data_IF_194079789995
#
_entry.id   IF_194079789995
#
_cell.length_a   1.000
_cell.length_b   1.000
_cell.length_c   1.000
_cell.angle_alpha   90.00
_cell.angle_beta   90.00
_cell.angle_gamma   90.00
#
_symmetry.space_group_name_H-M   'P 1'
#
loop_
_entity.id
_entity.type
_entity.pdbx_description
1 polymer ?
#
# COMPACT_ATOMS: atom_id res chain seq x y z
N UNK A 1 -20.18 -19.25 -23.71
CA UNK A 1 -19.42 -20.40 -24.21
C UNK A 1 -18.97 -20.69 -22.76
N UNK A 2 -18.90 -22.15 -21.97
CA UNK A 2 -18.43 -21.84 -20.94
C UNK A 2 -16.61 -21.91 -21.16
N UNK A 3 -16.14 -21.49 -20.24
CA UNK A 3 -14.48 -21.19 -20.26
C UNK A 3 -13.61 -22.49 -19.59
N UNK A 4 -13.46 -23.29 -20.34
CA UNK A 4 -13.29 -24.72 -20.07
C UNK A 4 -11.57 -24.14 -18.57
N UNK A 5 -12.24 -25.22 -17.47
CA UNK A 5 -11.28 -25.73 -16.38
C UNK A 5 -10.25 -26.02 -16.86
N UNK A 6 -8.98 -25.36 -16.32
CA UNK A 6 -7.88 -25.74 -16.04
C UNK A 6 -6.99 -27.60 -16.35
N UNK A 7 -6.63 -28.44 -16.86
CA UNK A 7 -6.48 -29.88 -16.24
C UNK A 7 -6.12 -29.99 -15.42
N UNK A 8 -6.45 -31.20 -14.44
CA UNK A 8 -6.15 -31.41 -12.83
C UNK A 8 -4.73 -30.99 -12.48
N UNK A 9 -4.25 -31.86 -13.72
CA UNK A 9 -2.41 -32.15 -13.67
C UNK A 9 -2.29 -30.46 -13.64
N UNK A 10 -2.67 -29.61 -14.71
CA UNK A 10 -1.97 -28.21 -14.52
C UNK A 10 -2.35 -27.08 -12.99
N UNK A 11 -3.37 -27.97 -12.12
CA UNK A 11 -3.48 -26.81 -11.07
C UNK A 11 -2.93 -27.83 -10.09
N UNK A 12 -2.19 -29.11 -10.03
CA UNK A 12 -1.72 -29.48 -8.96
C UNK A 12 -0.31 -28.59 -9.17
N UNK A 13 0.56 -28.58 -10.06
CA UNK A 13 1.71 -27.90 -10.57
C UNK A 13 1.32 -26.42 -10.16
N UNK A 14 0.50 -25.25 -10.65
CA UNK A 14 0.14 -24.30 -9.94
C UNK A 14 -0.02 -24.01 -8.64
N UNK A 15 -0.94 -25.10 -7.89
CA UNK A 15 -1.09 -25.14 -6.16
C UNK A 15 0.50 -25.49 -5.42
N UNK A 16 1.03 -26.39 -5.69
CA UNK A 16 2.37 -26.75 -5.88
C UNK A 16 3.64 -25.35 -5.97
N UNK A 17 3.54 -24.55 -7.00
CA UNK A 17 4.94 -23.28 -6.97
C UNK A 17 3.85 -22.57 -6.48
N UNK A 18 2.53 -21.85 -5.53
CA UNK A 18 2.44 -21.18 -5.20
C UNK A 18 2.12 -21.61 -3.74
N UNK A 19 2.24 -22.85 -2.77
CA UNK A 19 3.34 -23.57 -1.80
C UNK A 19 3.92 -22.21 -1.71
N UNK A 20 5.32 -23.07 -2.47
CA UNK A 20 6.62 -22.54 -2.71
C UNK A 20 6.72 -21.29 -2.37
N UNK A 21 5.86 -20.12 -3.57
CA UNK A 21 5.91 -18.88 -3.47
C UNK A 21 5.52 -18.06 -2.12
N UNK A 22 4.51 -19.23 -1.32
CA UNK A 22 3.65 -18.36 -0.42
C UNK A 22 5.24 -18.77 1.21
N UNK A 23 5.92 -19.72 0.97
CA UNK A 23 6.31 -20.37 2.06
C UNK A 23 7.96 -19.10 1.91
N UNK A 24 8.02 -18.96 0.55
CA UNK A 24 9.23 -17.71 0.47
C UNK A 24 8.64 -16.44 1.09
N UNK A 25 7.38 -15.84 1.15
CA UNK A 25 6.88 -14.86 1.38
C UNK A 25 6.99 -14.19 3.24
N UNK A 26 6.54 -15.51 3.57
CA UNK A 26 6.92 -15.80 5.02
C UNK A 26 7.97 -15.61 5.48
N UNK A 27 9.22 -16.13 4.70
CA UNK A 27 10.38 -16.18 5.39
C UNK A 27 10.88 -14.26 5.07
N UNK A 28 10.61 -14.16 3.99
CA UNK A 28 10.86 -12.62 3.92
C UNK A 28 10.63 -11.89 4.57
N UNK A 29 8.93 -12.23 4.90
CA UNK A 29 8.54 -11.23 6.60
C UNK A 29 9.25 -11.24 7.86
N UNK A 30 10.12 -13.05 7.78
CA UNK A 30 10.90 -13.05 9.14
C UNK A 30 12.01 -12.29 8.82
N UNK A 31 13.09 -11.85 7.41
CA UNK A 31 13.93 -11.24 7.28
C UNK A 31 14.18 -9.64 7.21
N UNK A 32 12.66 -9.64 6.96
CA UNK A 32 12.11 -8.02 7.44
C UNK A 32 11.95 -7.63 9.11
N UNK A 33 10.57 -8.20 9.61
CA UNK A 33 10.27 -8.34 10.49
C UNK A 33 11.90 -8.15 11.80
N UNK A 34 13.03 -9.09 11.61
CA UNK A 34 13.94 -9.19 12.37
C UNK A 34 14.86 -8.38 12.09
N UNK A 35 14.56 -7.54 10.77
CA UNK A 35 16.22 -6.61 10.48
C UNK A 35 16.92 -7.35 10.00
N UNK A 36 17.45 -8.85 9.31
CA UNK A 36 18.07 -9.67 8.54
C UNK A 36 18.60 -9.11 7.46
N UNK A 37 17.92 -8.04 6.21
CA UNK A 37 18.65 -8.21 5.50
C UNK A 37 19.18 -7.04 5.11
N UNK A 38 19.00 -6.13 6.36
CA UNK A 38 19.56 -4.53 6.44
C UNK A 38 20.78 -5.29 7.24
N UNK A 39 20.73 -6.16 8.11
CA UNK A 39 21.88 -6.64 8.91
C UNK A 39 23.25 -7.53 7.74
N UNK A 40 22.80 -7.80 7.06
CA UNK A 40 23.92 -8.46 5.88
C UNK A 40 24.20 -6.89 4.95
N UNK A 41 23.29 -6.04 4.50
CA UNK A 41 23.54 -5.38 3.63
C UNK A 41 25.07 -4.32 4.73
N UNK A 42 24.83 -4.01 5.57
CA UNK A 42 25.43 -3.32 6.12
C UNK A 42 26.49 -3.57 6.59
N UNK A 43 26.70 -5.17 6.58
CA UNK A 43 27.81 -5.75 7.22
C UNK A 43 28.88 -6.26 6.13
N UNK A 44 28.29 -6.44 4.94
CA UNK A 44 28.95 -7.43 4.17
C UNK A 44 28.24 -9.21 4.57
N UNK A 45 29.23 -10.01 3.74
CA UNK A 45 29.27 -11.59 4.14
C UNK A 45 29.15 -11.93 5.18
N UNK A 46 28.32 -12.10 5.84
CA UNK A 46 28.20 -13.03 7.32
C UNK A 46 28.24 -14.85 7.26
N UNK A 47 28.82 -15.48 8.31
CA UNK A 47 28.33 -16.87 8.75
C UNK A 47 26.62 -16.72 9.62
N UNK A 48 26.65 -17.81 10.13
CA UNK A 48 25.40 -17.92 10.60
C UNK A 48 24.67 -17.22 12.47
N UNK A 49 26.53 -17.69 12.94
CA UNK A 49 26.90 -16.93 14.26
C UNK A 49 26.77 -15.18 14.28
N UNK A 50 27.59 -14.65 12.93
CA UNK A 50 27.70 -13.31 13.02
C UNK A 50 26.63 -12.46 12.84
N UNK A 51 25.68 -13.01 12.00
CA UNK A 51 24.28 -12.79 11.79
C UNK A 51 23.11 -12.72 13.25
N UNK A 52 23.19 -14.18 13.39
CA UNK A 52 22.77 -14.06 15.07
C UNK A 52 23.15 -13.23 15.84
N UNK A 53 24.01 -12.89 16.02
CA UNK A 53 25.26 -11.84 16.78
C UNK A 53 24.43 -10.50 16.62
N UNK A 54 24.09 -9.80 15.30
CA UNK A 54 23.88 -8.68 15.22
C UNK A 54 22.31 -8.26 14.76
N UNK A 55 21.50 -9.45 15.07
CA UNK A 55 20.25 -9.22 15.08
C UNK A 55 19.20 -9.86 16.51
N UNK A 56 20.45 -10.28 16.95
CA UNK A 56 19.67 -10.69 18.39
C UNK A 56 19.02 -12.39 18.51
N UNK A 57 19.20 -12.84 17.78
CA UNK A 57 18.43 -13.73 17.19
C UNK A 57 19.25 -15.51 17.57
N UNK A 58 19.02 -16.75 17.51
CA UNK A 58 19.43 -17.89 17.60
C UNK A 58 19.82 -18.45 16.58
N UNK A 59 21.48 -18.77 16.66
CA UNK A 59 21.85 -19.05 15.39
C UNK A 59 21.55 -20.00 14.80
N UNK A 60 20.87 -21.11 15.41
CA UNK A 60 20.65 -22.07 14.31
C UNK A 60 19.13 -21.90 13.95
N UNK A 61 18.41 -20.67 14.44
CA UNK A 61 17.63 -19.86 13.10
C UNK A 61 18.19 -18.87 12.24
N UNK A 62 19.03 -18.44 12.50
CA UNK A 62 19.94 -17.38 11.41
C UNK A 62 20.80 -18.54 10.29
N UNK A 63 20.87 -19.65 10.33
CA UNK A 63 21.38 -20.59 9.97
C UNK A 63 20.25 -21.13 8.93
N UNK A 64 19.55 -21.62 9.18
CA UNK A 64 17.92 -22.24 8.52
C UNK A 64 17.46 -20.93 7.47
N UNK A 65 17.21 -19.90 7.96
CA UNK A 65 16.99 -18.72 7.26
C UNK A 65 17.96 -18.42 6.18
N UNK A 66 19.47 -18.36 6.72
CA UNK A 66 20.41 -17.91 5.17
C UNK A 66 20.43 -18.99 4.10
N UNK A 67 20.14 -20.43 5.04
CA UNK A 67 20.33 -21.45 3.42
C UNK A 67 19.12 -21.61 3.15
N UNK A 68 18.01 -21.22 3.32
CA UNK A 68 16.68 -21.35 2.81
C UNK A 68 16.72 -19.74 2.08
N UNK A 69 16.54 -18.78 2.01
CA UNK A 69 17.15 -17.57 1.16
C UNK A 69 17.99 -17.85 0.11
N UNK A 70 19.01 -18.42 0.48
CA UNK A 70 19.91 -18.61 -0.59
C UNK A 70 19.80 -19.77 -1.56
N UNK A 71 18.88 -20.79 -1.13
CA UNK A 71 18.32 -21.90 -2.22
C UNK A 71 16.70 -20.90 -2.94
N UNK A 72 16.33 -20.22 -2.47
CA UNK A 72 15.48 -19.60 -3.05
C UNK A 72 16.39 -18.58 -3.91
N UNK A 73 17.37 -17.93 -4.20
CA UNK A 73 17.94 -17.42 -4.67
C UNK A 73 17.79 -16.11 -4.40
N UNK A 74 17.70 -15.63 -3.42
CA UNK A 74 17.78 -14.56 -2.60
C UNK A 74 19.06 -13.81 -2.23
N UNK A 75 19.84 -14.65 -1.50
CA UNK A 75 21.09 -14.35 -0.62
C UNK A 75 21.99 -15.30 -1.66
N UNK A 76 23.51 -14.54 -1.99
CA UNK A 76 24.44 -15.28 -2.61
C UNK A 76 25.37 -15.89 -1.12
N UNK A 77 25.72 -17.22 -1.28
CA UNK A 77 26.65 -18.32 -0.36
C UNK A 77 27.99 -17.88 -1.39
N UNK A 78 29.08 -17.96 -0.62
CA UNK A 78 30.59 -17.65 -1.36
C UNK A 78 30.81 -18.97 -1.63
N UNK A 79 30.94 -20.19 -0.55
CA UNK A 79 30.99 -21.52 -1.26
C UNK A 79 29.60 -22.50 -0.66
N UNK A 80 29.23 -23.23 -1.32
CA UNK A 80 28.03 -23.60 -0.95
C UNK A 80 28.66 -25.52 -0.48
N UNK A 81 29.77 -25.75 -0.66
CA UNK A 81 30.26 -27.10 -0.44
C UNK A 81 30.78 -26.61 1.25
N UNK A 82 30.94 -25.74 1.14
CA UNK A 82 31.65 -25.57 2.99
C UNK A 82 31.00 -25.79 3.79
N UNK A 83 31.70 -26.84 4.90
CA UNK A 83 30.97 -26.82 6.06
C UNK A 83 29.72 -25.63 6.53
N UNK A 84 28.54 -26.27 7.21
CA UNK A 84 27.49 -25.29 7.53
C UNK A 84 28.05 -24.20 8.19
N UNK A 85 28.69 -24.33 9.20
CA UNK A 85 29.56 -23.16 9.96
C UNK A 85 30.18 -22.54 9.52
N UNK A 86 30.86 -22.24 8.38
CA UNK A 86 31.70 -21.70 8.00
C UNK A 86 31.31 -20.85 6.59
N UNK A 87 29.83 -21.41 6.41
CA UNK A 87 29.25 -20.99 5.17
C UNK A 87 29.15 -19.23 5.84
N UNK A 88 29.25 -18.06 4.09
CA UNK A 88 29.04 -16.79 4.25
C UNK A 88 27.71 -16.42 3.24
N UNK A 89 27.49 -15.49 3.99
CA UNK A 89 26.45 -14.89 3.08
C UNK A 89 26.31 -13.47 2.96
N UNK A 90 25.38 -13.14 1.69
CA UNK A 90 25.73 -12.10 1.30
C UNK A 90 23.99 -11.73 0.69
N UNK A 91 24.02 -10.31 0.96
CA UNK A 91 22.98 -9.80 0.19
C UNK A 91 23.44 -9.23 -1.04
N UNK A 92 22.98 -9.61 -2.31
CA UNK A 92 23.81 -9.24 -3.55
C UNK A 92 23.12 -8.14 -3.69
N UNK A 93 23.53 -6.50 -3.88
CA UNK A 93 23.70 -5.24 -4.04
C UNK A 93 22.47 -4.89 -4.89
N UNK A 94 22.01 -5.83 -5.86
CA UNK A 94 20.87 -5.14 -6.71
C UNK A 94 19.49 -6.33 -6.15
N UNK A 95 19.45 -7.13 -5.03
CA UNK A 95 18.34 -6.93 -4.24
C UNK A 95 18.28 -6.63 -2.78
N UNK A 96 19.45 -5.33 -2.46
CA UNK A 96 19.07 -4.51 -1.92
C UNK A 96 18.05 -3.71 -1.69
N UNK A 97 17.82 -2.92 -2.50
CA UNK A 97 16.47 -1.57 -3.17
C UNK A 97 15.33 -2.90 -2.95
N UNK A 98 14.85 -3.78 -3.56
CA UNK A 98 14.11 -4.67 -3.08
C UNK A 98 13.51 -5.45 -1.89
N UNK A 99 14.51 -5.63 -0.85
CA UNK A 99 14.16 -6.32 -0.05
C UNK A 99 14.72 -5.13 1.53
N UNK A 100 15.33 -4.41 1.44
CA UNK A 100 16.11 -3.93 2.52
C UNK A 100 16.39 -2.26 2.45
N UNK A 101 15.35 -1.31 1.55
CA UNK A 101 15.62 -0.24 1.48
C UNK A 101 14.31 0.42 0.58
N UNK A 102 13.68 1.15 2.11
CA UNK A 102 12.53 1.24 2.23
C UNK A 102 12.26 2.55 1.05
N UNK A 103 13.16 3.21 0.81
CA UNK A 103 12.50 4.38 -0.46
C UNK A 103 13.10 3.99 -1.65
N UNK A 104 13.32 2.80 -2.14
CA UNK A 104 13.85 2.50 -3.00
C UNK A 104 12.49 1.57 -3.97
N UNK A 105 12.37 2.28 -5.64
CA UNK A 105 11.41 2.40 -5.88
C UNK A 105 10.40 0.81 -6.66
N UNK A 106 12.34 -0.07 -6.70
CA UNK A 106 11.67 -1.33 -6.56
C UNK A 106 11.58 -2.04 -5.09
N UNK A 107 11.09 -1.59 -4.14
CA UNK A 107 10.97 -2.09 -2.58
C UNK A 107 9.36 -2.96 -2.47
N UNK A 108 9.58 -3.90 -2.62
CA UNK A 108 7.99 -4.88 -2.42
C UNK A 108 7.94 -5.80 -1.13
N UNK A 109 9.74 -5.76 -0.65
CA UNK A 109 9.33 -6.93 0.55
C UNK A 109 8.13 -6.52 1.60
N UNK A 110 7.33 -5.56 1.68
CA UNK A 110 6.20 -4.92 2.37
C UNK A 110 5.09 -6.02 1.97
N UNK A 111 4.68 -6.16 0.72
CA UNK A 111 4.08 -7.47 0.62
C UNK A 111 4.13 -8.90 1.03
N UNK A 112 5.05 -9.40 1.76
CA UNK A 112 5.12 -10.16 2.95
C UNK A 112 4.88 -9.90 4.01
N UNK A 113 4.82 -8.97 4.32
CA UNK A 113 4.64 -8.22 5.86
C UNK A 113 2.71 -7.75 5.63
N UNK A 114 2.08 -8.15 4.72
CA UNK A 114 0.59 -7.41 4.58
C UNK A 114 0.06 -8.76 4.74
N UNK A 115 0.48 -9.83 4.14
CA UNK A 115 0.48 -11.70 3.55
C UNK A 115 0.74 -12.24 5.66
N UNK A 116 1.55 -11.75 6.34
CA UNK A 116 1.86 -11.90 7.35
C UNK A 116 0.56 -11.55 8.14
N UNK A 117 -0.06 -10.28 8.12
CA UNK A 117 -1.46 -9.90 9.00
C UNK A 117 -2.25 -10.96 8.26
N UNK A 118 -2.21 -11.03 6.92
CA UNK A 118 -3.54 -11.50 6.62
C UNK A 118 -3.53 -13.22 7.25
N UNK A 119 -2.65 -13.91 7.39
CA UNK A 119 -2.54 -14.97 7.92
C UNK A 119 -3.06 -14.92 9.36
N UNK A 120 -2.90 -14.04 10.07
CA UNK A 120 -3.47 -13.87 11.52
C UNK A 120 -5.20 -13.56 11.67
N UNK A 121 -5.62 -13.09 10.43
CA UNK A 121 -6.98 -13.09 10.83
C UNK A 121 -7.98 -14.23 10.24
N UNK A 122 -7.17 -15.18 8.65
CA UNK A 122 -8.08 -16.39 8.25
C UNK A 122 -9.37 -17.06 9.25
N UNK A 123 -9.11 -17.00 10.77
CA UNK A 123 -10.21 -17.83 11.15
C UNK A 123 -11.66 -16.88 11.36
N UNK A 124 -11.13 -15.48 11.65
CA UNK A 124 -12.01 -14.61 11.24
C UNK A 124 -12.66 -14.04 10.44
N UNK A 125 -12.16 -14.44 9.08
CA UNK A 125 -12.53 -14.26 7.61
C UNK A 125 -13.69 -15.49 7.73
N UNK A 126 -12.93 -16.57 7.75
CA UNK A 126 -13.99 -17.83 8.00
C UNK A 126 -15.33 -17.94 8.73
N UNK A 127 -15.32 -17.26 9.20
CA UNK A 127 -16.26 -16.47 10.17
C UNK A 127 -17.54 -15.32 9.88
N UNK A 128 -16.93 -14.57 9.17
CA UNK A 128 -17.05 -13.49 8.43
C UNK A 128 -17.95 -13.84 7.14
N UNK A 129 -17.71 -14.51 6.39
CA UNK A 129 -17.96 -15.57 5.57
C UNK A 129 -19.29 -16.67 5.49
N UNK A 130 -19.39 -16.91 7.07
CA UNK A 130 -20.45 -17.47 7.35
C UNK A 130 -21.74 -16.88 7.68
N UNK A 131 -21.06 -15.91 8.54
CA UNK A 131 -22.08 -14.94 9.54
C UNK A 131 -23.12 -13.62 8.64
N UNK A 132 -22.24 -12.99 7.31
CA UNK A 132 -22.14 -12.06 6.24
C UNK A 132 -21.93 -10.88 7.09
N UNK A 133 -21.26 -10.68 8.54
CA UNK A 133 -20.13 -10.11 8.67
C UNK A 133 -19.23 -9.28 8.22
N UNK A 134 -18.08 -8.78 8.89
CA UNK A 134 -16.91 -8.40 8.34
C UNK A 134 -15.40 -8.70 9.54
N UNK A 135 -14.24 -8.05 8.84
CA UNK A 135 -13.38 -8.25 10.37
C UNK A 135 -12.86 -6.97 9.89
N UNK A 136 -13.20 -5.74 10.84
CA UNK A 136 -12.67 -4.88 11.36
C UNK A 136 -10.98 -4.39 11.23
N UNK A 137 -10.72 -3.47 10.13
CA UNK A 137 -8.92 -3.53 9.73
C UNK A 137 -8.05 -3.48 10.98
N UNK A 138 -8.08 -2.92 12.17
CA UNK A 138 -7.33 -2.85 13.70
C UNK A 138 -7.17 -4.79 13.75
N UNK A 139 -8.07 -5.27 13.37
CA UNK A 139 -7.97 -6.75 13.61
C UNK A 139 -6.50 -7.21 12.67
N UNK A 140 -6.21 -6.68 11.79
CA UNK A 140 -5.24 -7.35 10.83
C UNK A 140 -3.97 -7.02 11.14
N UNK A 141 -4.00 -6.14 12.33
CA UNK A 141 -2.32 -5.76 12.94
C UNK A 141 -1.15 -5.12 12.51
N UNK A 142 -0.43 -4.74 13.37
CA UNK A 142 0.51 -3.86 13.02
C UNK A 142 1.50 -4.72 11.34
N UNK A 143 1.13 -5.69 11.58
CA UNK A 143 2.17 -6.39 10.44
C UNK A 143 1.53 -5.90 9.06
N UNK A 144 -0.09 -5.79 8.78
CA UNK A 144 -0.90 -5.48 8.01
C UNK A 144 -0.69 -4.07 7.18
N UNK A 145 -0.59 -3.15 8.60
CA UNK A 145 -0.49 -2.02 8.41
C UNK A 145 0.78 -1.34 7.97
N UNK A 146 2.11 -1.93 8.86
CA UNK A 146 3.46 -1.76 8.01
C UNK A 146 3.44 -1.83 7.05
N UNK A 147 2.94 -3.36 6.61
CA UNK A 147 3.21 -3.38 4.98
C UNK A 147 2.64 -3.05 3.62
N UNK A 148 1.50 -2.70 4.21
CA UNK A 148 0.51 -1.24 3.77
C UNK A 148 1.16 -0.30 3.54
N UNK A 149 1.41 0.27 4.08
CA UNK A 149 2.38 1.82 4.62
C UNK A 149 3.85 1.39 3.78
N UNK A 150 4.40 0.35 4.02
CA UNK A 150 5.42 0.30 2.97
C UNK A 150 6.14 0.16 2.15
N UNK A 151 4.70 -0.63 0.97
CA UNK A 151 4.32 -0.71 -0.26
C UNK A 151 4.36 0.47 -1.01
N UNK A 152 3.53 1.33 -0.58
CA UNK A 152 3.01 2.70 -1.14
C UNK A 152 3.93 3.66 -1.09
N UNK A 153 4.86 3.70 -0.10
CA UNK A 153 6.06 4.96 0.11
C UNK A 153 6.48 4.85 -1.01
N UNK A 154 7.64 4.34 -1.49
CA UNK A 154 8.22 4.54 -2.91
C UNK A 154 7.22 5.32 -3.98
N UNK A 155 6.35 4.96 -3.88
CA UNK A 155 5.46 5.26 -5.34
C UNK A 155 5.25 6.69 -4.82
N UNK A 156 4.96 7.08 -3.05
CA UNK A 156 4.44 8.22 -2.76
C UNK A 156 5.30 9.12 -2.75
N UNK A 157 6.17 8.84 -2.48
CA UNK A 157 7.81 9.41 -2.56
C UNK A 157 8.46 9.73 -3.83
N UNK A 158 8.20 9.38 -4.75
CA UNK A 158 8.97 9.42 -5.98
C UNK A 158 8.05 9.86 -7.31
N UNK A 159 7.03 9.10 -7.66
CA UNK A 159 5.69 9.30 -8.24
C UNK A 159 4.75 10.20 -7.90
N UNK A 160 4.30 10.44 -6.90
CA UNK A 160 3.31 11.28 -6.70
C UNK A 160 3.83 12.96 -7.23
N UNK A 161 4.74 13.17 -6.57
CA UNK A 161 5.38 14.49 -6.67
C UNK A 161 5.85 14.96 -8.15
N UNK A 162 6.67 13.95 -8.75
CA UNK A 162 7.06 13.84 -9.75
C UNK A 162 6.28 13.74 -11.36
N UNK A 163 5.11 12.72 -10.79
CA UNK A 163 4.98 11.88 -12.43
C UNK A 163 3.28 12.73 -12.04
N UNK A 164 2.86 12.02 -11.08
CA UNK A 164 1.15 12.15 -10.78
C UNK A 164 0.09 13.46 -11.21
N UNK A 165 1.66 14.62 -9.94
CA UNK A 165 0.65 15.63 -9.88
C UNK A 165 1.11 16.57 -10.91
N UNK A 166 2.62 16.08 -11.73
CA UNK A 166 3.00 16.50 -12.76
C UNK A 166 1.80 16.48 -14.45
N UNK A 167 1.03 15.82 -14.25
CA UNK A 167 -0.27 15.47 -15.01
C UNK A 167 -1.34 16.68 -15.02
N UNK A 168 -1.46 17.20 -13.97
CA UNK A 168 -1.76 18.41 -13.65
C UNK A 168 -1.40 20.06 -13.33
N UNK A 169 -0.73 20.16 -14.60
CA UNK A 169 0.39 21.35 -14.56
C UNK A 169 -0.67 22.48 -13.65
N UNK A 170 -1.91 22.98 -13.54
CA UNK A 170 -2.60 24.45 -12.99
C UNK A 170 -2.59 23.72 -12.07
N UNK A 171 -2.82 22.31 -11.22
CA UNK A 171 -2.72 21.96 -9.50
C UNK A 171 -0.98 22.33 -9.01
N UNK A 172 -0.30 21.91 -9.81
CA UNK A 172 1.17 21.92 -9.59
C UNK A 172 2.09 23.54 -9.40
N UNK A 173 1.32 24.36 -10.12
CA UNK A 173 1.43 25.68 -10.75
C UNK A 173 1.04 26.53 -9.15
N UNK A 174 -0.36 26.08 -8.69
CA UNK A 174 -0.86 26.40 -7.72
C UNK A 174 0.35 26.25 -6.45
N UNK A 175 0.38 24.52 -6.12
CA UNK A 175 1.11 24.23 -5.15
C UNK A 175 2.35 25.01 -4.75
N UNK A 176 2.93 25.45 -6.27
CA UNK A 176 4.35 26.08 -5.83
C UNK A 176 4.05 27.47 -5.95
N UNK A 177 2.82 27.76 -5.63
CA UNK A 177 2.58 29.66 -5.22
C UNK A 177 3.00 30.04 -3.75
N UNK A 178 4.50 29.65 -3.70
CA UNK A 178 4.62 30.84 -1.97
C UNK A 178 3.93 32.16 -2.25
N UNK A 179 3.37 32.87 -2.82
CA UNK A 179 2.19 33.75 -2.34
C UNK A 179 1.26 33.79 -1.95
N UNK A 180 0.73 32.48 -2.00
CA UNK A 180 -0.29 32.25 -1.54
C UNK A 180 -0.64 30.44 -1.33
N UNK A 181 0.33 30.22 0.07
CA UNK A 181 0.60 28.57 0.31
C UNK A 181 -0.90 28.29 0.28
N UNK A 182 -0.20 26.89 -0.86
CA UNK A 182 -1.79 25.89 -1.02
C UNK A 182 -2.02 24.94 0.15
N UNK A 183 -3.47 24.59 -0.21
CA UNK A 183 -4.08 23.85 1.52
C UNK A 183 -4.50 22.41 0.43
N UNK A 184 -3.68 21.45 1.15
CA UNK A 184 -4.13 19.98 0.32
C UNK A 184 -4.32 19.16 1.60
N UNK A 185 -5.53 18.13 0.87
CA UNK A 185 -6.10 17.13 2.16
C UNK A 185 -5.22 15.58 1.32
N UNK A 186 -4.95 14.92 2.58
CA UNK A 186 -4.95 13.55 1.90
C UNK A 186 -5.55 12.70 3.07
N UNK A 187 -7.10 11.99 1.92
CA UNK A 187 -7.92 11.72 2.73
C UNK A 187 -7.95 9.90 2.69
N UNK A 188 -7.55 9.13 3.58
CA UNK A 188 -7.37 7.98 4.15
C UNK A 188 -5.94 7.57 4.11
N UNK A 189 -5.09 8.93 4.69
CA UNK A 189 -3.76 9.02 4.65
C UNK A 189 -3.12 7.94 5.17
N UNK A 190 -3.37 7.17 5.94
CA UNK A 190 -2.55 6.09 6.32
C UNK A 190 -1.35 6.35 7.07
N UNK A 191 -0.10 6.00 6.73
CA UNK A 191 0.88 6.08 7.34
C UNK A 191 1.97 7.75 6.91
N UNK A 192 0.81 8.16 6.62
CA UNK A 192 1.42 9.91 5.84
C UNK A 192 2.12 10.30 4.97
N UNK A 193 2.38 8.67 4.39
CA UNK A 193 3.90 9.20 3.44
C UNK A 193 3.48 10.15 2.06
N UNK A 194 2.01 10.12 1.50
CA UNK A 194 1.69 11.35 0.40
C UNK A 194 1.54 12.40 1.04
N UNK A 195 1.25 12.25 2.10
CA UNK A 195 1.38 14.07 3.03
C UNK A 195 2.35 14.51 2.99
N UNK A 196 3.58 14.21 3.80
CA UNK A 196 5.01 14.06 3.77
C UNK A 196 5.15 14.27 2.57
N UNK A 197 5.50 13.32 1.39
CA UNK A 197 6.23 13.56 -0.13
C UNK A 197 5.66 15.16 -1.04
N UNK A 198 4.33 15.26 -0.18
CA UNK A 198 3.64 16.39 -1.16
C UNK A 198 4.45 17.62 0.12
N UNK A 199 4.46 17.65 1.01
CA UNK A 199 4.88 18.82 2.13
C UNK A 199 6.92 18.59 1.88
N UNK A 200 6.66 17.62 1.36
CA UNK A 200 8.54 17.87 1.06
C UNK A 200 9.09 18.42 -0.39
N UNK A 201 8.21 18.28 -1.23
CA UNK A 201 8.10 18.64 -2.84
C UNK A 201 7.78 20.26 -2.53
N UNK A 202 6.69 20.39 -2.08
CA UNK A 202 5.95 22.14 -2.16
C UNK A 202 6.37 22.85 -0.81
N UNK A 203 7.38 23.42 -0.64
CA UNK A 203 7.80 23.50 0.76
C UNK A 203 6.75 24.82 1.22
N UNK A 204 5.76 25.82 0.31
CA UNK A 204 4.54 26.39 0.96
C UNK A 204 3.31 25.95 0.91
N UNK A 205 3.37 24.26 1.06
CA UNK A 205 1.87 23.95 0.97
C UNK A 205 1.91 23.30 2.45
N UNK A 206 0.50 23.49 2.98
CA UNK A 206 0.17 22.89 4.14
C UNK A 206 -0.72 21.59 3.68
N UNK A 207 -0.58 20.37 4.25
CA UNK A 207 -1.17 19.43 4.51
C UNK A 207 -1.90 18.71 5.18
N UNK A 208 -3.06 18.94 5.86
CA UNK A 208 -4.02 17.88 6.38
C UNK A 208 -4.16 16.19 5.67
N UNK A 209 -3.75 15.36 6.91
CA UNK A 209 -4.04 14.00 6.56
C UNK A 209 -5.19 13.72 7.52
N UNK A 210 -6.17 12.60 6.79
CA UNK A 210 -7.85 12.32 7.61
C UNK A 210 -7.66 10.72 7.56
N UNK A 211 -7.47 10.28 8.79
CA UNK A 211 -7.46 8.67 8.57
C UNK A 211 -8.29 8.44 9.86
N UNK A 212 -9.25 7.04 9.77
CA UNK A 212 -9.80 6.28 10.77
C UNK A 212 -9.05 5.85 11.85
N UNK A 213 -7.48 5.04 11.33
CA UNK A 213 -6.95 4.60 11.97
C UNK A 213 -5.77 5.15 13.27
N UNK A 214 -6.97 4.86 14.40
CA UNK A 214 -5.63 6.35 14.97
C UNK A 214 -4.15 5.74 14.94
N UNK A 215 -4.11 4.18 14.93
CA UNK A 215 -2.39 3.70 14.95
C UNK A 215 -1.24 4.13 13.48
N UNK A 216 -2.26 4.40 12.28
CA UNK A 216 -1.82 5.04 11.34
C UNK A 216 -1.32 6.45 11.41
N UNK A 217 -2.44 7.12 12.31
CA UNK A 217 -2.20 8.40 12.54
C UNK A 217 -1.19 8.47 13.50
N UNK A 218 -0.47 7.99 14.25
CA UNK A 218 0.09 8.34 15.24
C UNK A 218 1.09 7.92 14.49
N UNK A 219 1.93 7.06 13.79
CA UNK A 219 2.93 6.49 13.12
C UNK A 219 2.68 8.06 11.89
N UNK A 220 1.84 8.14 11.46
CA UNK A 220 1.73 9.31 9.95
C UNK A 220 2.76 10.79 11.00
N UNK A 221 2.33 11.09 12.12
CA UNK A 221 2.90 11.97 13.17
C UNK A 221 4.84 11.54 13.02
N UNK A 222 5.23 10.41 13.16
CA UNK A 222 6.15 10.00 13.61
C UNK A 222 7.03 10.47 12.15
N UNK A 223 6.62 9.82 11.07
CA UNK A 223 7.07 10.26 10.18
C UNK A 223 7.27 11.59 9.22
N UNK A 224 6.54 12.66 10.00
CA UNK A 224 6.47 13.61 9.48
C UNK A 224 7.27 14.77 10.22
N UNK A 225 7.46 13.81 11.72
CA UNK A 225 8.48 14.70 12.26
C UNK A 225 10.20 14.11 12.02
N UNK A 226 9.96 12.95 11.61
CA UNK A 226 11.17 12.13 10.82
C UNK A 226 11.46 12.96 9.59
N UNK A 227 11.10 13.32 8.76
CA UNK A 227 10.65 14.06 7.57
C UNK A 227 11.27 15.75 7.53
N UNK A 228 10.91 16.03 8.92
CA UNK A 228 10.99 17.66 8.70
C UNK A 228 9.81 18.38 8.24
N UNK A 229 8.78 17.89 8.61
CA UNK A 229 7.59 18.47 7.98
C UNK A 229 6.38 19.12 9.07
N UNK A 230 7.01 18.37 10.46
CA UNK A 230 5.44 18.51 11.30
C UNK A 230 4.91 20.14 11.22
N UNK A 231 5.63 20.65 10.89
CA UNK A 231 5.28 22.15 11.21
C UNK A 231 4.14 22.62 10.06
N UNK A 232 4.05 21.90 8.92
CA UNK A 232 3.16 21.63 7.86
C UNK A 232 1.84 20.73 7.52
N UNK A 233 2.37 19.76 8.16
CA UNK A 233 1.24 18.30 8.25
C UNK A 233 0.93 18.37 9.80
N UNK A 234 -0.43 18.07 9.60
CA UNK A 234 -1.44 17.95 10.26
C UNK A 234 -2.60 16.77 10.08
N UNK A 235 -2.05 15.51 11.57
CA UNK A 235 -3.17 14.57 11.22
C UNK A 235 -4.07 14.54 12.31
N UNK A 236 -5.19 13.99 11.55
CA UNK A 236 -6.48 13.44 12.04
C UNK A 236 -6.85 12.72 12.42
N UNK A 237 -7.54 11.62 13.09
CA UNK A 237 -7.87 10.72 13.54
C UNK A 237 -9.79 10.68 13.06
N UNK A 238 -10.37 10.90 11.72
CA UNK A 238 -11.39 11.45 11.45
C UNK A 238 -12.40 10.43 10.08
N UNK A 239 -13.22 9.95 9.71
CA UNK A 239 -13.72 9.66 8.63
C UNK A 239 -13.66 10.70 7.79
N UNK A 240 -13.45 10.09 6.37
CA UNK A 240 -13.58 10.92 5.06
C UNK A 240 -14.41 12.43 5.04
N UNK A 241 -15.88 11.86 5.40
CA UNK A 241 -16.70 12.93 5.50
C UNK A 241 -16.72 13.88 6.66
N UNK A 242 -15.40 14.17 7.54
CA UNK A 242 -14.86 15.21 8.39
C UNK A 242 -14.03 16.30 7.62
N UNK A 243 -13.71 16.07 6.28
CA UNK A 243 -12.75 17.09 5.22
C UNK A 243 -13.69 18.29 4.90
N UNK A 244 -15.33 17.95 5.07
CA UNK A 244 -15.98 19.08 4.87
C UNK A 244 -16.03 19.92 5.89
N UNK A 245 -15.38 20.45 7.33
CA UNK A 245 -15.10 21.01 7.78
C UNK A 245 -14.18 21.43 8.32
N UNK A 246 -13.01 20.90 7.31
CA UNK A 246 -11.41 21.38 7.35
C UNK A 246 -10.97 22.43 6.24
N UNK A 247 -11.61 22.15 5.00
CA UNK A 247 -11.22 23.12 4.23
C UNK A 247 -11.43 24.62 3.87
N UNK A 248 -11.07 25.36 2.85
CA UNK A 248 -10.96 25.39 1.53
C UNK A 248 -9.66 24.24 1.35
N UNK A 249 -9.63 23.45 0.68
CA UNK A 249 -8.71 22.92 -0.03
C UNK A 249 -8.40 23.16 -1.89
N UNK A 250 -7.21 22.99 -1.44
CA UNK A 250 -6.88 23.20 -3.68
C UNK A 250 -6.49 22.04 -4.18
N UNK A 251 -6.20 21.39 -3.14
CA UNK A 251 -6.03 19.66 -3.71
C UNK A 251 -6.63 18.41 -2.75
N UNK A 252 -7.06 18.01 -3.01
CA UNK A 252 -7.53 16.62 -2.10
C UNK A 252 -7.02 15.51 -2.40
N UNK A 253 -6.54 14.27 -2.44
CA UNK A 253 -6.11 13.28 -2.48
C UNK A 253 -6.37 12.06 -1.93
N UNK A 254 -6.60 10.87 -2.61
CA UNK A 254 -7.46 10.03 -2.30
C UNK A 254 -6.70 8.61 -3.26
N UNK A 255 -6.18 8.17 -2.43
CA UNK A 255 -5.03 7.53 -3.24
C UNK A 255 -4.97 5.85 -2.52
N UNK A 256 -5.84 4.87 -3.40
CA UNK A 256 -5.76 3.38 -2.56
C UNK A 256 -7.22 3.23 -1.91
N UNK A 257 -8.04 4.54 -1.36
CA UNK A 257 -8.80 4.53 -0.95
C UNK A 257 -10.47 4.57 -1.05
N UNK A 258 -10.56 4.76 -2.46
CA UNK A 258 -11.90 5.57 -2.57
C UNK A 258 -12.45 3.81 -2.63
N UNK A 259 -12.41 2.59 -2.95
CA UNK A 259 -12.69 1.24 -3.28
C UNK A 259 -12.99 1.06 -1.40
N UNK A 260 -12.06 1.55 -0.62
CA UNK A 260 -12.22 0.77 0.65
C UNK A 260 -13.36 1.87 1.40
N UNK A 261 -13.93 2.90 0.88
CA UNK A 261 -14.63 4.06 1.39
C UNK A 261 -16.05 3.05 2.05
N UNK A 262 -16.24 2.74 3.04
CA UNK A 262 -18.12 2.56 3.50
C UNK A 262 -19.16 3.32 2.84
N UNK A 263 -18.73 4.87 3.20
CA UNK A 263 -19.70 5.34 2.51
C UNK A 263 -18.97 6.22 1.37
N UNK A 264 -18.81 6.02 -0.19
CA UNK A 264 -17.80 6.88 -0.99
C UNK A 264 -18.83 7.92 -1.31
N UNK A 265 -19.95 7.63 -1.32
CA UNK A 265 -20.81 9.00 -2.57
C UNK A 265 -20.77 9.91 -1.07
N UNK A 266 -21.25 9.77 0.17
CA UNK A 266 -20.81 10.73 1.25
C UNK A 266 -19.71 11.32 1.45
N UNK A 267 -18.80 10.90 1.77
CA UNK A 267 -17.48 11.03 1.28
C UNK A 267 -17.10 11.79 -0.14
N UNK A 268 -16.93 11.50 -0.70
CA UNK A 268 -17.17 12.43 -2.20
C UNK A 268 -17.59 13.99 -2.12
N UNK A 269 -18.97 13.44 -1.55
CA UNK A 269 -19.91 14.98 -1.60
C UNK A 269 -19.39 15.89 -0.57
N UNK A 270 -18.72 15.16 0.89
CA UNK A 270 -17.93 16.24 1.49
C UNK A 270 -16.80 16.61 1.19
N UNK A 271 -15.79 15.83 0.66
CA UNK A 271 -14.65 16.78 -0.13
C UNK A 271 -14.91 17.62 -1.01
N UNK A 272 -15.87 16.85 -2.15
CA UNK A 272 -16.39 18.29 -3.14
C UNK A 272 -16.56 19.40 -2.03
N UNK A 273 -17.29 19.84 -0.98
CA UNK A 273 -18.01 20.64 -0.37
C UNK A 273 -16.73 21.44 0.26
N UNK A 274 -15.57 20.67 0.30
CA UNK A 274 -14.32 21.21 1.06
C UNK A 274 -13.42 21.88 -0.18
N UNK A 275 -13.43 21.74 -1.42
CA UNK A 275 -12.39 22.12 -2.03
C UNK A 275 -12.81 23.78 -2.23
N UNK A 276 -11.98 24.52 -2.91
CA UNK A 276 -11.74 25.41 -3.00
C UNK A 276 -12.05 26.17 -4.21
N UNK A 277 -12.73 27.34 -4.74
CA UNK A 277 -12.98 27.42 -5.75
C UNK A 277 -11.69 26.77 -6.69
N UNK A 278 -12.14 26.20 -8.58
CA UNK A 278 -10.98 25.78 -8.74
C UNK A 278 -9.85 24.34 -8.08
N UNK A 279 -10.39 24.38 -6.72
CA UNK A 279 -10.12 22.89 -6.24
C UNK A 279 -10.25 21.49 -6.85
N UNK A 280 -9.20 20.35 -6.60
CA UNK A 280 -9.08 19.26 -7.89
C UNK A 280 -9.05 18.20 -6.91
N UNK A 281 -9.78 16.68 -6.94
CA UNK A 281 -9.32 15.59 -6.22
C UNK A 281 -8.39 14.92 -7.09
N UNK A 282 -7.89 14.51 -6.57
CA UNK A 282 -6.74 13.26 -7.37
C UNK A 282 -7.14 11.86 -6.77
N UNK A 283 -7.68 11.22 -7.71
CA UNK A 283 -7.78 9.58 -6.76
C UNK A 283 -6.72 8.92 -7.94
N UNK A 284 -5.94 7.63 -7.28
CA UNK A 284 -5.64 6.68 -7.83
C UNK A 284 -6.27 5.66 -7.04
N UNK A 285 -6.74 4.09 -8.00
CA UNK A 285 -7.29 3.35 -7.21
C UNK A 285 -7.09 2.37 -8.24
N UNK A 286 -7.45 0.85 -8.38
CA UNK A 286 -6.98 -0.06 -9.11
C UNK A 286 -7.18 0.05 -10.47
N UNK A 287 -6.42 -0.75 -11.14
CA UNK A 287 -6.20 -0.58 -12.77
C UNK A 287 -6.98 -1.87 -12.98
N UNK A 288 -7.87 -2.29 -12.97
CA UNK A 288 -9.03 -3.12 -13.56
C UNK A 288 -9.50 -3.31 -14.70
N UNK A 289 -9.68 -4.62 -15.16
CA UNK A 289 -10.34 -4.53 -16.57
C UNK A 289 -12.28 -3.47 -16.40
N UNK A 290 -12.38 -3.19 -17.77
CA UNK A 290 -13.84 -2.48 -17.74
C UNK A 290 -14.89 -2.84 -17.38
N UNK A 291 -14.48 -4.54 -17.32
CA UNK A 291 -15.73 -5.51 -17.23
C UNK A 291 -15.26 -6.80 -16.29
N UNK A 292 -15.89 -7.41 -16.00
CA UNK A 292 -15.44 -8.83 -15.41
C UNK A 292 -15.48 -9.67 -16.48
N UNK A 293 -13.84 -10.27 -16.52
CA UNK A 293 -13.45 -11.27 -17.68
C UNK A 293 -12.61 -12.48 -16.63
N UNK A 294 -12.66 -13.42 -16.95
CA UNK A 294 -12.29 -14.95 -16.34
C UNK A 294 -12.20 -15.98 -17.55
N UNK A 295 -10.48 -16.21 -17.29
CA UNK A 295 -9.42 -15.87 -16.30
C UNK A 295 -9.03 -14.64 -16.31
N UNK A 296 -8.70 -13.70 -15.46
CA UNK A 296 -8.24 -12.44 -15.34
C UNK A 296 -6.69 -12.41 -15.58
N UNK A 297 -5.86 -11.47 -15.72
CA UNK A 297 -4.64 -11.56 -15.88
C UNK A 297 -4.37 -11.33 -14.03
N UNK A 298 -2.97 -11.10 -13.86
CA UNK A 298 -2.24 -11.07 -12.70
C UNK A 298 -2.45 -10.26 -11.91
N UNK A 299 -3.05 -8.84 -12.45
CA UNK A 299 -3.25 -7.52 -11.78
C UNK A 299 -4.60 -7.91 -11.12
N UNK A 300 -5.34 -8.15 -12.02
CA UNK A 300 -6.48 -8.60 -11.54
C UNK A 300 -7.34 -9.35 -10.73
N UNK A 301 -5.96 -11.02 -10.91
CA UNK A 301 -6.55 -11.70 -9.50
C UNK A 301 -5.92 -11.53 -8.34
N UNK A 302 -4.63 -10.45 -8.15
CA UNK A 302 -4.39 -9.99 -7.19
C UNK A 302 -5.34 -8.85 -6.87
N UNK A 303 -5.55 -8.15 -7.37
CA UNK A 303 -7.24 -7.14 -6.76
C UNK A 303 -7.93 -8.02 -6.22
N UNK A 304 -8.61 -9.23 -6.72
CA UNK A 304 -9.77 -9.72 -6.13
C UNK A 304 -9.18 -10.97 -4.99
N UNK A 305 -8.02 -11.36 -5.08
CA UNK A 305 -6.77 -11.80 -3.57
C UNK A 305 -7.24 -10.55 -2.66
N UNK A 306 -6.62 -9.26 -2.80
CA UNK A 306 -6.94 -8.49 -1.75
C UNK A 306 -8.34 -7.87 -1.81
N UNK A 307 -9.78 -7.88 -2.69
CA UNK A 307 -10.84 -7.74 -1.68
C UNK A 307 -11.32 -8.90 -1.28
N UNK A 308 -11.33 -10.24 -1.53
CA UNK A 308 -11.34 -11.39 -0.85
C UNK A 308 -11.22 -11.70 0.52
N UNK A 309 -9.96 -11.05 0.89
CA UNK A 309 -9.43 -11.27 2.00
C UNK A 309 -9.02 -10.73 3.08
N UNK A 310 -9.19 -8.81 2.20
CA UNK A 310 -9.07 -7.54 3.28
C UNK A 310 -10.30 -6.43 2.96
N UNK A 311 -9.78 -5.99 1.87
CA UNK A 311 -10.89 -4.26 1.60
C UNK A 311 -12.45 -5.09 1.77
N UNK A 312 -13.26 -6.20 1.28
CA UNK A 312 -14.48 -6.22 1.13
C UNK A 312 -14.73 -6.75 2.71
N UNK A 313 -14.00 -7.87 3.70
CA UNK A 313 -14.42 -7.79 4.71
C UNK A 313 -13.76 -6.85 5.89
N UNK A 314 -13.16 -5.74 5.57
CA UNK A 314 -13.26 -4.59 6.43
C UNK A 314 -14.48 -4.15 5.86
N UNK A 315 -14.77 -3.42 4.76
CA UNK A 315 -16.13 -2.75 4.47
C UNK A 315 -17.28 -3.41 4.99
N UNK A 316 -17.40 -4.46 4.91
CA UNK A 316 -18.55 -5.55 5.73
C UNK A 316 -18.74 -5.29 7.34
N UNK A 317 -17.36 -4.50 7.59
CA UNK A 317 -17.77 -4.48 9.04
C UNK A 317 -18.03 -3.33 10.01
N UNK A 318 -18.46 -2.66 8.49
CA UNK A 318 -18.78 -1.55 8.56
C UNK A 318 -20.56 -0.76 8.86
N UNK A 319 -21.05 -0.32 9.66
CA UNK A 319 -22.85 -0.44 9.30
C UNK A 319 -23.14 0.12 8.17
N UNK A 320 -23.89 0.02 7.35
CA UNK A 320 -24.59 0.71 6.05
C UNK A 320 -23.08 1.03 4.86
N UNK A 321 -22.57 0.32 5.38
CA UNK A 321 -21.41 -0.08 4.00
C UNK A 321 -21.82 -0.28 2.56
N UNK A 322 -21.47 0.48 1.39
CA UNK A 322 -21.39 -0.03 0.19
C UNK A 322 -20.73 -1.30 -0.29
N UNK A 323 -20.11 -1.79 0.70
CA UNK A 323 -18.98 -2.95 0.48
C UNK A 323 -18.60 -3.33 -1.14
N UNK A 324 -17.97 -2.21 -1.50
CA UNK A 324 -17.28 -2.06 -3.20
C UNK A 324 -16.53 -3.17 -3.37
N UNK A 325 -15.84 -3.44 -2.27
CA UNK A 325 -14.17 -4.51 -2.48
C UNK A 325 -13.21 -3.52 -2.82
N UNK A 326 -12.22 -4.17 -3.46
CA UNK A 326 -10.97 -3.45 -4.49
C UNK A 326 -11.36 -3.52 -5.52
N UNK A 327 -12.13 -4.23 -6.54
CA UNK A 327 -12.08 -4.28 -8.04
C UNK A 327 -13.27 -2.90 -8.34
N UNK A 328 -12.48 -1.98 -8.02
CA UNK A 328 -13.56 -0.70 -8.65
C UNK A 328 -13.52 -0.32 -10.00
N UNK A 329 -14.37 -0.51 -10.16
CA UNK A 329 -14.06 -0.60 -11.72
C UNK A 329 -14.54 0.91 -12.41
N UNK A 330 -13.90 1.68 -13.65
CA UNK A 330 -14.10 3.22 -14.38
C UNK A 330 -15.94 3.52 -14.36
N UNK A 331 -16.50 2.71 -14.65
CA UNK A 331 -17.67 2.98 -14.67
C UNK A 331 -18.20 3.22 -13.48
N UNK A 332 -17.95 2.58 -12.12
CA UNK A 332 -18.32 2.72 -10.77
C UNK A 332 -17.68 3.69 -10.30
N UNK A 333 -16.22 4.33 -10.78
CA UNK A 333 -15.97 5.90 -9.93
C UNK A 333 -16.90 6.96 -11.03
N UNK A 334 -17.15 6.45 -11.77
CA UNK A 334 -18.24 7.67 -12.79
C UNK A 334 -19.24 7.61 -12.09
N UNK A 335 -19.95 6.72 -11.71
CA UNK A 335 -21.29 6.85 -11.01
C UNK A 335 -21.39 7.44 -9.23
N UNK A 336 -20.47 6.93 -9.01
CA UNK A 336 -19.83 7.78 -7.43
C UNK A 336 -19.68 8.88 -7.44
N UNK A 337 -18.57 9.90 -8.31
CA UNK A 337 -18.55 10.85 -8.89
C UNK A 337 -19.64 11.77 -8.93
N UNK A 338 -20.18 10.92 -9.57
CA UNK A 338 -21.80 11.83 -10.44
C UNK A 338 -23.13 11.89 -9.21
N UNK A 339 -23.43 10.85 -8.57
CA UNK A 339 -24.36 10.76 -7.17
C UNK A 339 -23.78 11.88 -6.07
N UNK A 340 -22.15 11.91 -6.24
CA UNK A 340 -21.43 12.72 -5.13
C UNK A 340 -21.54 14.64 -5.26
N UNK A 341 -22.40 14.97 -6.86
CA UNK A 341 -22.55 16.25 -7.30
C UNK A 341 -21.09 16.74 -8.24
N UNK A 342 -20.24 15.64 -8.42
CA UNK A 342 -18.69 15.92 -9.25
C UNK A 342 -20.02 15.65 -11.01
N UNK A 343 -19.07 16.62 -11.88
CA UNK A 343 -19.11 16.01 -13.31
C UNK A 343 -17.97 14.82 -13.59
N UNK A 344 -18.29 14.47 -14.87
CA UNK A 344 -17.47 13.11 -15.39
C UNK A 344 -16.08 13.13 -14.58
N UNK A 345 -15.81 12.19 -14.44
CA UNK A 345 -13.90 12.20 -14.33
C UNK A 345 -13.55 12.37 -15.29
N UNK A 346 -12.09 12.89 -15.17
CA UNK A 346 -11.15 12.98 -16.32
C UNK A 346 -10.23 11.81 -15.95
N UNK A 347 -10.02 11.27 -16.89
CA UNK A 347 -8.95 10.04 -16.58
C UNK A 347 -7.58 10.09 -17.25
N UNK A 348 -6.78 10.53 -16.23
CA UNK A 348 -5.59 11.24 -16.79
C UNK A 348 -4.50 10.25 -17.62
N UNK A 349 -3.57 10.35 -17.70
CA UNK A 349 -2.67 9.66 -19.27
C UNK A 349 -1.21 9.66 -18.26
N UNK A 350 -1.54 8.87 -16.97
CA UNK A 350 -0.46 7.79 -16.05
C UNK A 350 -0.47 7.31 -16.29
N UNK A 351 0.69 6.61 -17.14
CA UNK A 351 0.86 5.03 -17.06
C UNK A 351 1.17 4.46 -15.74
N UNK A 352 0.66 3.35 -15.38
CA UNK A 352 0.80 2.73 -14.27
C UNK A 352 0.14 1.48 -14.24
N UNK A 353 1.02 0.17 -14.11
CA UNK A 353 0.50 -1.24 -13.90
C UNK A 353 -0.43 -1.67 -13.05
N UNK A 354 -0.37 -0.77 -11.61
CA UNK A 354 -1.36 -1.12 -10.31
C UNK A 354 -2.41 0.03 -10.32
N UNK A 355 -2.16 1.50 -10.93
CA UNK A 355 -3.16 2.02 -10.40
C UNK A 355 -3.91 2.56 -11.65
N UNK A 356 -5.20 3.17 -11.83
CA UNK A 356 -5.84 4.17 -12.53
C UNK A 356 -5.70 5.74 -12.08
N UNK A 357 -5.71 6.79 -12.62
CA UNK A 357 -6.00 7.77 -12.11
C UNK A 357 -6.91 8.53 -12.77
N UNK A 358 -7.96 9.42 -11.51
CA UNK A 358 -9.12 10.51 -12.18
C UNK A 358 -8.33 11.29 -11.42
N UNK A 359 -9.03 12.74 -12.12
CA UNK A 359 -9.24 13.94 -11.48
C UNK A 359 -11.05 14.16 -11.18
N UNK A 360 -11.26 14.70 -10.45
CA UNK A 360 -12.34 15.44 -10.17
C UNK A 360 -12.34 16.63 -9.86
N UNK A 361 -13.34 17.90 -10.55
CA UNK A 361 -13.40 19.25 -10.55
C UNK A 361 -14.59 19.77 -9.85
N UNK A 362 -14.49 20.88 -8.78
CA UNK A 362 -15.86 21.02 -7.93
C UNK A 362 -17.14 21.57 -9.59
#
# INVERSE_FOLDING_TARGET
>A
MAIPAPAAEALVERLFDATVDALELFSIHLGTRLGLYGALRDAGPLDAAGLAARAGIHERYAREWLEQQSVAGLLAVEDDLAAPAERRYSLPPEHAGVLAEPDDPDHVAPFATMLAGIGGVLPALAEAYRSGGGVPYARYGADFRHGQGGINRPAFRHDLPSVWLAAMPDVQARLDDASRPARVADVGCGHGWAAVAVAQAHPAARVDGIDLDRASIEDAREHAAAAGVADRVAFFEDDATGSAGRGPYDLVLVLEVLHDLARPVEALAAIRAALAPGGSVLIADERVADAFAAPGDSVERMMYGWSVLHCLPTQMAESSSAALGTVLRADTVRELAEAAGFGEPEVLPIENDLFRFYRLRA
#
